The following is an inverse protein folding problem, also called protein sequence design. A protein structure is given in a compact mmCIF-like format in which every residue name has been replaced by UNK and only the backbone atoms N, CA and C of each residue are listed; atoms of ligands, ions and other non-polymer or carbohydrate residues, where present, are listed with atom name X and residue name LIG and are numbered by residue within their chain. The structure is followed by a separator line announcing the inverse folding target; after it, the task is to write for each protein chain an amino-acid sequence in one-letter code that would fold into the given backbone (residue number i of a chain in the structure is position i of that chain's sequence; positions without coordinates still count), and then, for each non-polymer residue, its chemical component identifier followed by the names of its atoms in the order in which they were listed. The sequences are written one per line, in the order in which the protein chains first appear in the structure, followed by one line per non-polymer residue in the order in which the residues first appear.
data_IF_436853694070
#
_entry.id   IF_436853694070
#
_cell.length_a   1.000
_cell.length_b   1.000
_cell.length_c   1.000
_cell.angle_alpha   90.00
_cell.angle_beta   90.00
_cell.angle_gamma   90.00
#
_symmetry.space_group_name_H-M   'P 1'
#
loop_
_entity.id
_entity.type
_entity.pdbx_description
1 polymer ?
#
# COMPACT_ATOMS: atom_id res chain seq x y z
N UNK A 1 3.25 -4.93 -22.32
CA UNK A 1 2.90 -5.05 -20.66
C UNK A 1 2.09 -6.13 -21.03
N UNK A 2 2.55 -7.37 -20.80
CA UNK A 2 1.75 -8.47 -20.04
C UNK A 2 0.57 -8.79 -19.51
N UNK A 3 -0.09 -9.34 -20.23
CA UNK A 3 -1.41 -9.64 -19.11
C UNK A 3 -1.68 -10.29 -17.92
N UNK A 4 -0.77 -11.21 -17.51
CA UNK A 4 -0.09 -11.93 -16.86
C UNK A 4 0.32 -10.37 -15.54
N UNK A 5 1.23 -9.87 -16.09
CA UNK A 5 1.58 -8.84 -15.16
C UNK A 5 0.79 -7.87 -14.74
N UNK A 6 0.03 -7.47 -15.21
CA UNK A 6 -1.35 -6.65 -14.89
C UNK A 6 -2.27 -7.33 -13.88
N UNK A 7 -2.33 -9.07 -14.05
CA UNK A 7 -3.24 -9.61 -12.70
C UNK A 7 -2.39 -10.16 -11.72
N UNK A 8 -1.03 -10.12 -11.71
CA UNK A 8 -0.34 -10.11 -10.71
C UNK A 8 0.20 -8.69 -9.66
N UNK A 9 -0.30 -7.82 -9.95
CA UNK A 9 -0.29 -6.20 -10.15
C UNK A 9 -1.71 -6.30 -9.51
N UNK A 10 -2.56 -6.40 -9.90
CA UNK A 10 -3.99 -6.17 -9.61
C UNK A 10 -4.27 -7.34 -7.88
N UNK A 11 -3.91 -8.63 -8.07
CA UNK A 11 -3.78 -9.27 -7.32
C UNK A 11 -3.27 -8.74 -6.02
N UNK A 12 -2.28 -8.32 -6.00
CA UNK A 12 -1.01 -7.77 -4.98
C UNK A 12 -2.02 -6.40 -4.23
N UNK A 13 -2.05 -5.60 -5.15
CA UNK A 13 -2.82 -4.56 -4.49
C UNK A 13 -4.19 -5.05 -3.92
N UNK A 14 -5.09 -6.12 -4.38
CA UNK A 14 -6.23 -6.29 -3.73
C UNK A 14 -6.06 -6.56 -2.15
N UNK A 15 -4.91 -7.94 -2.06
CA UNK A 15 -4.41 -7.88 -1.06
C UNK A 15 -3.99 -7.03 0.17
N UNK A 16 -3.28 -6.31 -0.20
CA UNK A 16 -2.78 -5.21 0.63
C UNK A 16 -4.22 -4.26 0.73
N UNK A 17 -4.82 -4.09 0.08
CA UNK A 17 -6.09 -3.33 0.76
C UNK A 17 -7.13 -4.09 1.42
N UNK A 18 -7.57 -5.37 1.50
CA UNK A 18 -8.39 -6.27 2.63
C UNK A 18 -7.51 -5.97 3.78
N UNK A 19 -6.22 -6.44 3.73
CA UNK A 19 -5.32 -6.39 4.75
C UNK A 19 -5.57 -4.62 5.62
N UNK A 20 -5.31 -3.92 4.86
CA UNK A 20 -4.76 -2.38 5.70
C UNK A 20 -6.55 -1.77 6.13
N UNK A 21 -7.12 -2.46 5.47
CA UNK A 21 -8.71 -2.13 5.73
C UNK A 21 -9.17 -3.02 7.32
N UNK A 22 -8.78 -3.95 7.21
CA UNK A 22 -9.19 -4.79 8.42
C UNK A 22 -8.28 -3.82 9.36
N UNK A 23 -6.50 -3.50 9.39
CA UNK A 23 -6.03 -3.19 10.22
C UNK A 23 -6.54 -1.86 11.07
N UNK A 24 -7.09 -0.83 9.93
CA UNK A 24 -7.37 0.34 10.02
C UNK A 24 -8.52 0.14 11.14
N UNK A 25 -9.94 -0.29 10.35
CA UNK A 25 -11.28 -0.76 11.21
C UNK A 25 -10.39 -1.78 12.95
N UNK A 26 -9.39 -2.21 12.99
CA UNK A 26 -9.15 -3.04 14.16
C UNK A 26 -8.68 -1.88 15.03
N UNK A 27 -7.60 -0.74 14.13
CA UNK A 27 -7.57 0.20 15.22
C UNK A 27 -8.34 1.26 15.94
N UNK A 28 -9.07 1.77 14.73
CA UNK A 28 -10.32 2.47 14.86
C UNK A 28 -11.21 1.76 16.13
N UNK A 29 -11.68 0.41 16.29
CA UNK A 29 -12.56 -0.09 17.11
C UNK A 29 -11.59 -0.20 18.69
N UNK A 30 -10.33 -0.17 18.29
CA UNK A 30 -9.54 -0.09 20.12
C UNK A 30 -9.54 1.19 20.55
N UNK A 31 -10.11 2.65 19.57
CA UNK A 31 -9.57 3.89 19.98
C UNK A 31 -10.87 4.43 19.38
N UNK A 32 -11.74 4.84 20.52
CA UNK A 32 -13.24 4.81 19.95
C UNK A 32 -13.25 6.47 20.38
N UNK A 33 -12.13 7.27 20.61
CA UNK A 33 -12.18 8.45 20.92
C UNK A 33 -11.62 9.49 19.67
N UNK A 34 -10.72 8.04 18.57
CA UNK A 34 -9.89 8.66 17.14
C UNK A 34 -11.13 8.88 16.62
N UNK A 35 -11.48 10.11 15.88
CA UNK A 35 -12.25 10.88 15.15
C UNK A 35 -11.59 10.96 13.55
N UNK A 36 -10.69 10.80 13.52
CA UNK A 36 -9.84 11.35 11.91
C UNK A 36 -8.77 10.73 12.35
N UNK A 37 -8.12 9.78 11.27
CA UNK A 37 -7.08 9.40 10.92
C UNK A 37 -6.32 10.47 9.50
N UNK A 38 -5.16 10.31 9.90
CA UNK A 38 -4.00 10.76 8.69
C UNK A 38 -3.48 9.60 8.07
N UNK A 39 -3.22 8.97 7.18
CA UNK A 39 -2.94 7.80 6.80
C UNK A 39 -1.80 8.15 5.74
N UNK A 40 -1.01 7.63 5.64
CA UNK A 40 0.00 7.01 4.21
C UNK A 40 0.59 6.40 3.86
N UNK A 41 0.24 5.75 2.62
CA UNK A 41 0.88 4.49 1.98
C UNK A 41 1.83 4.59 1.31
N UNK A 42 2.73 3.82 1.43
CA UNK A 42 3.98 3.89 0.73
C UNK A 42 4.18 2.62 -0.28
N UNK A 43 4.47 2.14 -1.28
CA UNK A 43 5.17 1.05 -1.96
C UNK A 43 6.17 1.03 -2.45
N UNK A 44 7.10 0.73 -2.59
CA UNK A 44 8.82 0.74 -2.87
C UNK A 44 8.88 -0.91 -3.39
N UNK A 45 10.13 -0.83 -4.23
CA UNK A 45 10.74 -1.37 -5.22
C UNK A 45 11.42 -2.35 -4.23
N UNK A 46 11.60 -3.26 -3.60
CA UNK A 46 12.82 -3.71 -3.02
C UNK A 46 13.71 -4.96 -3.57
N UNK A 47 13.83 -5.07 -4.98
CA UNK A 47 14.03 -6.08 -6.03
C UNK A 47 15.69 -5.59 -5.85
N UNK A 48 16.82 -6.52 -5.54
CA UNK A 48 18.07 -6.15 -5.86
C UNK A 48 18.45 -6.61 -7.06
N UNK A 49 18.78 -5.86 -7.83
CA UNK A 49 18.54 -5.77 -9.36
C UNK A 49 20.18 -6.05 -9.94
N UNK A 50 21.05 -5.89 -9.12
CA UNK A 50 22.81 -6.35 -9.15
C UNK A 50 23.46 -5.51 -10.18
N UNK A 51 24.13 -5.80 -10.83
CA UNK A 51 24.98 -4.95 -12.16
C UNK A 51 24.04 -4.58 -13.01
N UNK A 52 23.96 -3.05 -13.30
CA UNK A 52 22.53 -2.49 -14.37
C UNK A 52 21.54 -2.35 -13.83
N UNK A 53 21.33 -1.91 -12.54
CA UNK A 53 20.16 -1.47 -11.72
C UNK A 53 19.41 -0.20 -12.93
N UNK A 54 18.23 -0.21 -12.59
CA UNK A 54 17.44 1.42 -13.14
C UNK A 54 18.19 2.13 -12.44
N UNK A 55 17.97 3.58 -13.15
CA UNK A 55 18.47 4.44 -12.31
C UNK A 55 17.61 4.92 -11.03
N UNK A 56 16.63 4.89 -11.29
CA UNK A 56 15.61 5.23 -10.28
C UNK A 56 14.65 3.70 -10.38
N UNK A 57 14.77 3.07 -8.49
CA UNK A 57 14.04 2.27 -8.09
C UNK A 57 12.31 2.68 -7.89
N UNK A 58 11.19 1.59 -8.21
CA UNK A 58 9.96 2.06 -8.16
C UNK A 58 9.74 2.66 -7.03
N UNK A 59 9.17 3.98 -6.45
CA UNK A 59 8.46 4.15 -5.25
C UNK A 59 7.45 4.87 -5.60
N UNK A 60 6.26 4.87 -5.33
CA UNK A 60 5.02 5.24 -4.77
C UNK A 60 4.61 6.00 -3.91
N UNK A 61 4.20 7.05 -3.75
CA UNK A 61 3.17 7.14 -1.88
C UNK A 61 1.92 7.81 -2.43
N UNK A 62 0.60 7.48 -1.54
CA UNK A 62 -0.24 7.93 -1.23
C UNK A 62 -0.97 8.17 0.02
N UNK A 63 -1.14 9.38 0.09
CA UNK A 63 -1.23 10.10 1.42
C UNK A 63 -3.21 10.61 1.73
N UNK A 64 -3.63 10.35 2.54
CA UNK A 64 -5.46 10.71 2.75
C UNK A 64 -5.85 10.54 4.00
N UNK A 65 -6.53 10.98 4.46
CA UNK A 65 -7.78 10.83 5.54
C UNK A 65 -8.75 10.30 5.52
N UNK A 66 -8.74 9.12 6.72
CA UNK A 66 -9.95 8.66 7.37
C UNK A 66 -10.67 9.05 8.54
N UNK A 67 -11.80 9.05 7.96
CA UNK A 67 -12.90 10.12 9.05
C UNK A 67 -13.48 8.43 9.77
N UNK A 68 -14.15 9.04 10.41
CA UNK A 68 -14.73 7.76 11.50
C UNK A 68 -16.69 8.24 11.48
#
# INVERSE_FOLDING_TARGET
MDDNSRKDIRALLKTFGVKADEAIVGHLAKNPDVKQLNLKATLEDLTDYGPGAPSESLSFVVDGQINR
#
